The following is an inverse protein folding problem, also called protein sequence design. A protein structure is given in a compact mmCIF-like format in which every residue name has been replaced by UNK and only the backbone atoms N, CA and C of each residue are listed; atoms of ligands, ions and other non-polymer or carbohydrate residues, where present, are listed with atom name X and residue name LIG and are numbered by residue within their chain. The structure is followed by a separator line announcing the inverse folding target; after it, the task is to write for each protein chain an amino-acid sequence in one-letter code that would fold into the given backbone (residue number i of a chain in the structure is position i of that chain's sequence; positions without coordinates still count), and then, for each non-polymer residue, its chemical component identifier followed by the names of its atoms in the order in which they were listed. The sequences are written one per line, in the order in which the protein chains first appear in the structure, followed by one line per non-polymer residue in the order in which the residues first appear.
data_IF_866338754738
#
_entry.id   IF_866338754738
#
_cell.length_a   1.000
_cell.length_b   1.000
_cell.length_c   1.000
_cell.angle_alpha   90.00
_cell.angle_beta   90.00
_cell.angle_gamma   90.00
#
_symmetry.space_group_name_H-M   'P 1'
#
loop_
_entity.id
_entity.type
_entity.pdbx_description
1 polymer ?
#
# COMPACT_ATOMS: atom_id res chain seq x y z
N UNK A 1 50.47 -4.10 42.97
CA UNK A 1 48.87 -3.26 42.90
C UNK A 1 48.18 -2.02 41.94
N UNK A 2 48.57 -2.78 40.52
CA UNK A 2 48.73 -2.16 39.33
C UNK A 2 47.60 -3.01 38.13
N UNK A 3 47.66 -4.05 37.91
CA UNK A 3 47.15 -5.16 37.61
C UNK A 3 45.19 -5.14 37.71
N UNK A 4 44.31 -4.99 38.62
CA UNK A 4 43.64 -4.56 39.24
C UNK A 4 42.24 -3.76 38.62
N UNK A 5 43.06 -2.30 38.47
CA UNK A 5 42.29 -1.50 38.12
C UNK A 5 42.11 -1.45 36.29
N UNK A 6 42.49 -2.21 35.56
CA UNK A 6 42.38 -2.23 33.94
C UNK A 6 41.16 -3.16 33.85
N UNK A 7 40.91 -4.20 34.91
CA UNK A 7 40.09 -5.36 34.67
C UNK A 7 38.43 -4.63 34.58
N UNK A 8 38.73 -3.67 35.90
CA UNK A 8 37.32 -2.94 36.12
C UNK A 8 36.82 -1.68 34.84
N UNK A 9 38.05 -0.93 34.05
CA UNK A 9 38.06 -0.10 32.68
C UNK A 9 37.51 -1.01 31.39
N UNK A 10 37.89 -2.17 31.21
CA UNK A 10 37.38 -2.95 30.37
C UNK A 10 36.38 -3.61 30.12
N UNK A 11 35.42 -3.58 31.86
CA UNK A 11 34.20 -4.24 32.12
C UNK A 11 32.84 -3.12 31.82
N UNK A 12 33.55 -1.58 31.31
CA UNK A 12 33.02 -0.89 31.20
C UNK A 12 32.47 -0.11 29.90
N UNK A 13 33.02 -0.86 29.15
CA UNK A 13 32.96 -0.53 27.16
C UNK A 13 31.95 -1.75 26.65
N UNK A 14 31.06 -2.39 27.04
CA UNK A 14 30.71 -3.02 26.42
C UNK A 14 28.81 -2.47 26.21
N UNK A 15 29.02 -1.54 26.74
CA UNK A 15 26.58 -1.76 26.88
C UNK A 15 26.39 -0.39 26.04
N UNK A 16 26.72 -0.29 24.90
CA UNK A 16 25.80 0.48 24.02
C UNK A 16 25.91 0.47 22.45
N UNK A 17 25.04 -0.78 22.18
CA UNK A 17 24.89 -0.93 20.48
C UNK A 17 23.53 -0.83 20.58
N UNK A 18 23.68 1.28 20.55
CA UNK A 18 21.76 1.40 19.36
C UNK A 18 21.48 1.03 18.66
N UNK A 19 20.79 -0.22 18.89
CA UNK A 19 19.75 -0.88 17.76
C UNK A 19 19.69 0.35 16.71
N UNK A 20 20.33 0.41 15.77
CA UNK A 20 20.16 1.13 14.11
C UNK A 20 19.43 0.53 13.52
N UNK A 21 18.05 0.88 14.36
CA UNK A 21 16.96 0.61 13.37
C UNK A 21 17.07 0.99 11.47
N UNK A 22 17.55 0.14 10.55
CA UNK A 22 17.52 0.60 9.40
C UNK A 22 16.49 0.83 8.80
N UNK A 23 15.56 2.49 8.95
CA UNK A 23 14.91 2.80 8.58
C UNK A 23 15.09 2.90 6.78
N UNK A 24 14.40 2.37 5.85
CA UNK A 24 14.99 2.10 4.55
C UNK A 24 15.00 3.38 3.78
N UNK A 25 15.75 4.04 3.52
CA UNK A 25 15.72 5.44 2.61
C UNK A 25 14.90 4.61 1.66
N UNK A 26 13.52 5.47 1.54
CA UNK A 26 12.58 5.55 0.26
C UNK A 26 13.17 6.34 -0.60
N UNK A 27 13.86 6.07 -1.36
CA UNK A 27 13.87 7.02 -2.66
C UNK A 27 13.00 7.02 -3.55
N UNK A 28 12.58 8.62 -3.19
CA UNK A 28 11.36 9.11 -4.00
C UNK A 28 11.04 8.90 -5.11
N UNK A 29 10.40 7.68 -5.57
CA UNK A 29 10.18 7.65 -7.19
C UNK A 29 9.42 8.08 -7.54
N UNK A 30 9.96 8.72 -8.60
CA UNK A 30 9.01 9.92 -9.94
C UNK A 30 7.96 9.16 -10.31
N UNK A 31 6.73 8.99 -9.67
CA UNK A 31 6.12 7.87 -9.77
C UNK A 31 4.46 9.24 -10.48
N UNK A 32 3.93 9.01 -11.49
CA UNK A 32 2.94 9.74 -11.95
C UNK A 32 1.49 9.40 -10.84
N UNK A 33 0.81 10.37 -10.09
CA UNK A 33 0.03 9.89 -9.37
C UNK A 33 -1.37 9.17 -10.18
N UNK A 34 -1.72 9.42 -11.54
CA UNK A 34 -2.07 8.59 -12.54
C UNK A 34 -1.87 6.59 -12.81
N UNK A 35 -3.05 6.30 -12.37
CA UNK A 35 -3.38 4.83 -12.31
C UNK A 35 -4.64 4.60 -13.08
N UNK A 36 -4.76 3.23 -13.47
CA UNK A 36 -5.74 2.51 -13.26
C UNK A 36 -5.76 1.39 -12.68
N UNK A 37 -7.06 0.87 -12.26
CA UNK A 37 -7.83 0.02 -11.51
C UNK A 37 -8.55 -0.40 -12.29
N UNK A 38 -8.55 -2.14 -12.59
CA UNK A 38 -9.64 -2.69 -13.46
C UNK A 38 -9.84 -3.91 -12.85
N UNK A 39 -11.22 -4.18 -12.63
CA UNK A 39 -11.95 -5.79 -12.26
C UNK A 39 -10.83 -7.51 -13.33
N UNK A 40 -10.59 -7.80 -12.48
CA UNK A 40 -9.98 -8.54 -13.28
C UNK A 40 -10.31 -9.99 -13.18
N UNK A 41 -11.99 -10.32 -12.62
CA UNK A 41 -12.40 -11.17 -12.32
C UNK A 41 -13.39 -11.32 -10.96
N UNK A 42 -13.92 -12.44 -10.33
CA UNK A 42 -14.58 -12.33 -9.00
C UNK A 42 -13.14 -12.91 -8.68
N UNK A 43 -13.20 -12.69 -7.46
CA UNK A 43 -12.06 -13.03 -6.36
C UNK A 43 -12.59 -14.20 -5.57
N UNK A 44 -12.22 -14.71 -4.40
CA UNK A 44 -12.85 -15.74 -3.38
C UNK A 44 -13.71 -14.44 -2.65
N UNK A 45 -14.81 -15.11 -2.21
CA UNK A 45 -15.40 -14.43 -1.14
C UNK A 45 -14.52 -13.63 -0.10
N UNK A 46 -15.01 -12.01 -0.13
CA UNK A 46 -14.76 -11.06 0.71
C UNK A 46 -13.62 -10.60 0.00
N UNK A 47 -12.96 -10.92 -1.21
CA UNK A 47 -11.96 -10.14 -2.21
C UNK A 47 -12.53 -9.95 -3.34
N UNK A 48 -11.49 -8.55 -3.80
CA UNK A 48 -11.45 -7.97 -5.00
C UNK A 48 -10.08 -8.46 -5.60
N UNK A 49 -10.62 -9.16 -6.90
CA UNK A 49 -9.57 -8.83 -8.28
C UNK A 49 -9.10 -8.10 -8.97
N UNK A 50 -8.28 -7.38 -8.91
CA UNK A 50 -7.69 -5.92 -9.76
C UNK A 50 -7.01 -6.29 -10.13
N UNK A 51 -6.33 -5.81 -11.54
CA UNK A 51 -5.42 -5.40 -12.06
C UNK A 51 -5.23 -3.54 -12.20
N UNK A 52 -3.99 -3.30 -11.30
CA UNK A 52 -3.68 -2.03 -11.03
C UNK A 52 -2.80 -1.85 -12.39
N UNK A 53 -2.73 -0.82 -12.88
CA UNK A 53 -0.94 0.11 -13.97
C UNK A 53 -0.90 1.23 -12.87
N UNK A 54 0.27 1.50 -13.04
CA UNK A 54 0.89 2.91 -12.62
C UNK A 54 1.55 3.55 -13.85
N UNK A 55 1.96 4.44 -13.82
CA UNK A 55 3.13 4.94 -14.95
C UNK A 55 3.58 5.43 -14.31
N UNK A 56 5.55 5.21 -14.38
CA UNK A 56 6.30 5.41 -14.09
C UNK A 56 7.64 5.93 -14.82
N UNK A 57 8.68 6.30 -14.56
CA UNK A 57 9.51 7.48 -15.58
C UNK A 57 10.78 5.94 -15.69
N UNK A 58 11.11 5.66 -14.56
CA UNK A 58 12.16 4.42 -14.27
C UNK A 58 11.19 2.65 -14.28
N UNK A 59 12.49 1.81 -14.38
CA UNK A 59 11.90 0.12 -14.51
C UNK A 59 11.51 -0.28 -13.50
N UNK A 60 12.14 -0.22 -12.48
CA UNK A 60 12.22 -0.41 -11.11
C UNK A 60 11.36 0.28 -10.09
N UNK A 61 9.91 -0.41 -10.55
CA UNK A 61 9.01 -0.20 -9.26
C UNK A 61 8.94 -0.99 -7.97
N UNK A 62 8.45 -0.29 -7.36
CA UNK A 62 8.21 -1.41 -5.83
C UNK A 62 7.28 -1.79 -6.09
N UNK A 63 6.98 -3.18 -6.02
CA UNK A 63 5.50 -4.28 -5.59
C UNK A 63 4.86 -3.51 -5.27
N UNK A 64 5.50 -2.76 -3.44
CA UNK A 64 3.97 -2.05 -2.72
C UNK A 64 3.60 -0.81 -3.09
N UNK A 65 4.13 -0.37 -4.02
CA UNK A 65 3.49 0.67 -5.30
C UNK A 65 2.23 0.27 -5.49
N UNK A 66 1.94 -0.73 -6.21
CA UNK A 66 0.69 -0.92 -6.84
C UNK A 66 -0.20 -1.99 -6.12
N UNK A 67 0.28 -1.86 -4.89
CA UNK A 67 -0.43 -2.28 -3.68
C UNK A 67 -1.30 -1.63 -3.07
N UNK A 68 -0.77 -0.49 -2.73
CA UNK A 68 -0.80 0.75 -2.87
C UNK A 68 -2.16 1.52 -3.07
N UNK A 69 -1.43 1.62 -5.03
CA UNK A 69 -2.84 2.16 -5.58
C UNK A 69 -4.17 1.02 -5.74
N UNK A 70 -3.86 0.02 -5.31
CA UNK A 70 -4.92 -1.31 -5.53
C UNK A 70 -6.14 -0.59 -4.42
N UNK A 71 -5.27 -0.66 -2.99
CA UNK A 71 -6.02 -0.42 -2.19
C UNK A 71 -6.87 1.37 -1.92
N UNK A 72 -5.95 2.24 -1.94
CA UNK A 72 -6.18 3.55 -2.52
C UNK A 72 -7.06 3.83 -3.39
N UNK A 73 -7.12 3.00 -4.54
CA UNK A 73 -8.42 2.49 -6.05
C UNK A 73 -9.58 2.29 -5.17
N UNK A 74 -10.08 1.06 -4.44
CA UNK A 74 -10.94 0.70 -4.15
C UNK A 74 -11.39 1.80 -2.99
N UNK A 75 -10.76 2.25 -1.81
CA UNK A 75 -11.16 3.56 -1.21
C UNK A 75 -11.76 4.69 -2.03
N UNK A 76 -11.41 4.83 -2.86
CA UNK A 76 -11.21 6.98 -3.12
C UNK A 76 -11.68 6.98 -4.88
N UNK A 77 -11.46 6.15 -5.74
CA UNK A 77 -11.34 5.93 -6.97
C UNK A 77 -12.59 4.95 -7.92
N UNK A 78 -13.14 3.70 -6.61
CA UNK A 78 -13.70 2.67 -7.59
C UNK A 78 -12.86 1.78 -8.27
N UNK A 79 -13.34 1.02 -8.60
CA UNK A 79 -12.72 -0.07 -10.09
C UNK A 79 -13.80 -0.36 -11.23
N UNK A 80 -12.69 0.36 -12.15
CA UNK A 80 -13.86 0.06 -13.56
C UNK A 80 -14.19 -1.52 -13.86
N UNK A 81 -14.66 -1.63 -14.44
CA UNK A 81 -15.66 -2.97 -14.80
C UNK A 81 -14.47 -2.98 -16.33
N UNK A 82 -14.48 -4.73 -16.49
CA UNK A 82 -14.54 -5.15 -17.32
C UNK A 82 -15.29 -6.01 -17.74
N UNK A 83 -14.83 -7.04 -19.27
CA UNK A 83 -14.93 -8.28 -19.60
C UNK A 83 -15.86 -9.32 -18.82
N UNK A 84 -14.95 -9.08 -17.52
CA UNK A 84 -14.53 -10.20 -16.63
C UNK A 84 -15.55 -10.28 -15.38
N UNK A 85 -15.99 -8.92 -15.19
CA UNK A 85 -16.57 -8.00 -13.80
C UNK A 85 -17.07 -6.83 -14.09
N UNK A 86 -18.54 -6.49 -13.19
CA UNK A 86 -18.75 -5.35 -13.21
C UNK A 86 -17.78 -4.19 -12.43
N UNK A 87 -17.75 -3.29 -12.44
CA UNK A 87 -16.95 -2.20 -11.81
C UNK A 87 -17.76 -2.14 -10.23
N UNK A 88 -17.06 -1.65 -10.00
CA UNK A 88 -17.02 -1.01 -7.94
C UNK A 88 -17.07 0.53 -7.54
N UNK A 89 -18.13 0.73 -6.89
CA UNK A 89 -18.15 2.16 -6.51
C UNK A 89 -16.87 1.95 -5.07
N UNK A 90 -16.18 3.13 -5.21
CA UNK A 90 -15.36 4.04 -3.84
C UNK A 90 -16.09 3.31 -2.56
N UNK A 91 -15.47 2.90 -1.59
CA UNK A 91 -15.70 3.24 -0.50
C UNK A 91 -16.16 4.24 0.33
N UNK A 92 -15.45 5.25 0.41
CA UNK A 92 -15.35 7.16 0.51
C UNK A 92 -16.20 7.53 -0.49
N UNK A 93 -17.10 8.27 0.25
CA UNK A 93 -18.44 9.18 -0.86
C UNK A 93 -18.20 10.07 -1.71
N UNK A 94 -16.49 10.41 -1.44
CA UNK A 94 -15.68 11.80 -2.06
C UNK A 94 -14.79 11.80 -1.83
N UNK A 95 -13.86 12.05 -2.80
CA UNK A 95 -12.09 12.27 -2.45
C UNK A 95 -11.94 13.21 -1.45
N UNK A 96 -13.06 13.93 -0.65
CA UNK A 96 -12.62 15.08 0.33
C UNK A 96 -12.16 14.18 1.42
N UNK A 97 -12.67 12.74 1.48
CA UNK A 97 -12.86 12.08 2.92
C UNK A 97 -11.02 11.80 3.30
N UNK A 98 -10.07 11.26 1.90
CA UNK A 98 -8.96 11.23 2.01
C UNK A 98 -8.05 12.85 2.51
N UNK A 99 -8.24 14.02 2.53
CA UNK A 99 -7.46 15.17 3.16
C UNK A 99 -8.47 15.15 4.45
N UNK A 100 -9.44 15.42 4.73
CA UNK A 100 -10.33 15.04 6.31
C UNK A 100 -9.95 14.30 7.02
N UNK A 101 -9.34 13.43 6.43
CA UNK A 101 -8.40 12.63 7.39
C UNK A 101 -7.34 12.42 6.96
N UNK A 102 -6.49 12.94 6.87
CA UNK A 102 -4.99 12.69 6.06
C UNK A 102 -3.93 12.45 6.71
N UNK A 103 -4.34 12.60 8.05
CA UNK A 103 -3.31 12.28 8.74
C UNK A 103 -3.38 10.56 9.31
N UNK A 104 -4.80 9.60 9.34
CA UNK A 104 -4.79 8.40 9.04
C UNK A 104 -4.32 8.13 7.65
N UNK A 105 -4.57 8.70 6.98
CA UNK A 105 -4.37 8.17 5.49
C UNK A 105 -2.41 8.28 5.27
N UNK A 106 -2.26 9.24 5.96
CA UNK A 106 -0.36 9.07 5.93
C UNK A 106 0.15 8.23 6.99
N UNK A 107 -0.41 7.75 7.71
CA UNK A 107 -0.15 6.89 8.77
C UNK A 107 -0.38 5.37 8.01
N UNK A 108 -1.39 5.19 7.40
CA UNK A 108 -2.00 3.97 6.65
C UNK A 108 -1.07 3.51 5.71
N UNK A 109 -0.95 4.26 4.75
CA UNK A 109 -0.27 4.47 3.44
C UNK A 109 1.58 4.50 3.73
N UNK A 110 1.57 5.31 4.41
CA UNK A 110 3.28 5.61 4.74
C UNK A 110 3.76 5.16 5.34
N UNK A 111 3.68 5.46 6.68
CA UNK A 111 4.01 5.03 8.26
C UNK A 111 4.25 3.89 8.42
N UNK A 112 2.68 3.32 8.74
CA UNK A 112 2.70 2.15 9.54
C UNK A 112 2.44 0.72 7.64
N UNK A 113 2.26 1.36 6.58
CA UNK A 113 2.03 0.40 5.82
C UNK A 113 0.79 -0.41 5.98
N UNK A 114 -0.13 -0.15 6.78
CA UNK A 114 -1.14 -1.01 7.94
C UNK A 114 -1.65 -1.36 6.20
N UNK A 115 -1.66 -0.83 5.09
CA UNK A 115 -2.46 -1.57 3.54
C UNK A 115 -1.93 -2.35 3.00
N UNK A 116 -0.79 -3.08 3.10
CA UNK A 116 -0.14 -4.19 2.72
C UNK A 116 -0.70 -5.61 3.25
N UNK A 117 -1.27 -5.47 4.37
CA UNK A 117 -1.86 -6.61 5.55
C UNK A 117 -3.42 -6.78 4.55
N UNK A 118 -3.81 -5.54 3.48
CA UNK A 118 -5.09 -6.10 2.95
C UNK A 118 -5.48 -6.41 1.32
N UNK A 119 -3.31 -6.23 0.65
CA UNK A 119 -3.38 -6.46 -0.72
C UNK A 119 -2.08 -7.25 -0.89
N UNK A 120 -2.34 -8.27 -1.73
CA UNK A 120 -1.42 -9.47 -2.28
C UNK A 120 -1.30 -9.05 -3.69
N UNK A 121 -0.29 -9.50 -3.87
CA UNK A 121 0.22 -9.27 -5.80
C UNK A 121 0.21 -10.93 -5.80
N UNK A 122 -0.84 -11.14 -6.81
CA UNK A 122 -1.04 -12.62 -8.08
C UNK A 122 0.51 -12.86 -8.58
N UNK A 123 1.00 -13.82 -7.89
CA UNK A 123 2.60 -14.47 -8.66
C UNK A 123 2.06 -14.24 -10.20
N UNK A 124 3.38 -14.02 -11.31
CA UNK A 124 3.44 -14.17 -12.49
C UNK A 124 2.38 -13.45 -13.19
N UNK A 125 1.76 -12.33 -12.59
CA UNK A 125 1.30 -11.31 -12.77
C UNK A 125 1.81 -10.00 -13.21
N UNK A 126 2.83 -9.96 -12.87
CA UNK A 126 3.93 -8.80 -13.24
C UNK A 126 3.74 -8.25 -14.81
N UNK A 127 3.56 -7.61 -15.15
CA UNK A 127 3.32 -7.13 -16.97
C UNK A 127 4.11 -4.99 -16.72
N UNK A 128 4.30 -5.14 -17.88
CA UNK A 128 5.64 -3.91 -17.82
C UNK A 128 5.44 -4.34 -19.36
N UNK A 129 4.93 -2.15 -19.75
CA UNK A 129 5.14 -1.90 -21.38
C UNK A 129 6.03 -1.06 -21.38
N UNK A 130 6.06 -0.56 -22.21
CA UNK A 130 7.10 0.98 -22.83
C UNK A 130 6.15 1.31 -23.50
N UNK A 131 5.74 2.75 -22.57
CA UNK A 131 4.39 4.08 -23.57
C UNK A 131 5.61 4.73 -24.08
N UNK A 132 6.77 5.21 -23.75
CA UNK A 132 7.67 6.03 -24.54
C UNK A 132 8.87 6.04 -24.21
N UNK A 133 10.03 6.25 -24.67
CA UNK A 133 11.61 6.26 -24.65
C UNK A 133 11.84 6.37 -23.19
N UNK A 134 10.40 7.26 -22.29
CA UNK A 134 11.15 7.74 -20.58
C UNK A 134 10.22 7.22 -19.73
N UNK A 135 8.87 6.86 -20.14
CA UNK A 135 7.90 6.29 -19.73
C UNK A 135 7.26 4.97 -19.69
N UNK A 136 7.19 3.81 -18.62
CA UNK A 136 6.93 2.66 -18.25
C UNK A 136 5.21 2.70 -18.09
N UNK A 137 4.51 1.58 -18.24
CA UNK A 137 3.12 1.46 -17.87
C UNK A 137 3.62 -0.27 -17.24
N UNK A 138 3.57 -0.15 -15.46
CA UNK A 138 3.76 -1.40 -14.86
C UNK A 138 2.45 -1.50 -13.99
N UNK A 139 2.43 -2.81 -14.43
CA UNK A 139 1.28 -3.38 -13.89
C UNK A 139 1.19 -5.04 -12.94
N UNK A 140 0.37 -5.44 -12.36
CA UNK A 140 -0.21 -6.81 -11.81
C UNK A 140 -1.58 -6.49 -11.26
N UNK A 141 -1.24 -7.94 -11.23
CA UNK A 141 -3.14 -8.62 -10.97
C UNK A 141 -2.91 -8.52 -9.39
N UNK A 142 -3.88 -8.17 -8.62
CA UNK A 142 -3.97 -8.00 -6.68
C UNK A 142 -5.29 -8.07 -6.39
N UNK A 143 -5.00 -9.41 -5.57
CA UNK A 143 -6.34 -9.64 -4.85
C UNK A 143 -6.16 -8.71 -3.31
N UNK A 144 -7.29 -7.91 -3.21
CA UNK A 144 -7.58 -6.99 -2.14
C UNK A 144 -8.56 -7.81 -1.32
N UNK A 145 -8.05 -7.76 0.21
CA UNK A 145 -9.23 -8.53 0.88
C UNK A 145 -10.49 -7.10 1.13
N UNK A 146 -11.50 -7.26 0.39
CA UNK A 146 -12.22 -5.87 0.59
C UNK A 146 -13.07 -5.77 1.82
N UNK A 147 -13.11 -7.17 2.18
CA UNK A 147 -14.31 -6.86 3.77
C UNK A 147 -13.62 -6.36 4.47
N UNK A 148 -12.20 -7.34 5.08
CA UNK A 148 -11.31 -6.38 6.19
C UNK A 148 -10.79 -5.15 6.04
N UNK A 149 -10.67 -5.13 4.72
CA UNK A 149 -10.61 -3.59 4.19
C UNK A 149 -11.44 -2.23 5.07
N UNK A 150 -12.52 -2.56 3.97
CA UNK A 150 -14.05 -2.23 4.79
C UNK A 150 -14.69 -1.93 6.39
N UNK A 151 -13.87 -2.71 7.24
CA UNK A 151 -14.52 -3.33 8.64
C UNK A 151 -13.19 -2.51 8.67
N UNK A 152 -11.74 -2.43 8.48
CA UNK A 152 -10.80 -1.64 9.37
C UNK A 152 -11.31 -0.06 9.12
N UNK A 153 -11.77 0.45 8.09
CA UNK A 153 -11.99 1.59 7.73
C UNK A 153 -13.16 1.94 8.31
N UNK A 154 -14.39 1.42 8.60
CA UNK A 154 -15.85 1.47 9.74
C UNK A 154 -15.42 1.74 11.14
N UNK A 155 -14.59 0.62 11.69
CA UNK A 155 -13.91 0.84 12.62
C UNK A 155 -13.08 2.06 13.21
N UNK A 156 -12.87 2.13 12.27
CA UNK A 156 -11.35 3.65 12.84
C UNK A 156 -12.41 5.12 12.14
N UNK A 157 -13.68 5.09 12.25
CA UNK A 157 -14.51 5.52 11.75
C UNK A 157 -14.28 6.68 10.48
N UNK A 158 -13.64 5.94 9.58
CA UNK A 158 -13.53 7.13 8.39
C UNK A 158 -14.47 6.98 7.24
N UNK A 159 -15.25 5.52 7.01
CA UNK A 159 -16.39 5.68 6.40
C UNK A 159 -17.39 5.11 7.24
N UNK A 160 -18.80 5.64 6.68
CA UNK A 160 -19.52 5.29 7.22
C UNK A 160 -20.13 3.27 7.37
N UNK A 161 -20.57 3.29 8.29
CA UNK A 161 -21.06 1.39 8.28
C UNK A 161 -22.27 1.25 7.50
N UNK A 162 -22.78 0.40 6.54
CA UNK A 162 -23.50 -0.31 6.10
C UNK A 162 -24.82 -0.21 6.40
N UNK A 163 -24.90 -0.40 7.98
CA UNK A 163 -26.17 -0.43 8.87
C UNK A 163 -26.36 0.86 9.66
N UNK A 164 -25.79 1.89 9.24
CA UNK A 164 -25.59 3.47 9.30
C UNK A 164 -27.05 4.28 8.86
N UNK A 165 -28.09 3.66 8.23
CA UNK A 165 -29.09 4.07 7.70
C UNK A 165 -30.07 3.54 7.88
N UNK A 166 -30.53 2.86 8.43
CA UNK A 166 -31.95 2.05 8.77
C UNK A 166 -32.72 2.61 10.20
#
# INVERSE_FOLDING_TARGET
MKRRNYLIVIALCLFSIKSISMYGQNVKQNIDRRYDIICEGNGVEGTYLVKVWVYANKLNLKPETLRKYAVHGIIFKGVTGSTKCGGQKPFAKSLSVEEENKEYFDEFFEKKNAYLNFATIVEGTFERVKVTKRQYKIGAVISVAKDQLRKQLETDHIIRGLSSGF
#
